data_IF_434323714912
#
_entry.id   IF_434323714912
#
_cell.length_a   1.000
_cell.length_b   1.000
_cell.length_c   1.000
_cell.angle_alpha   90.00
_cell.angle_beta   90.00
_cell.angle_gamma   90.00
#
_symmetry.space_group_name_H-M   'P 1'
#
loop_
_entity.id
_entity.type
_entity.pdbx_description
1 polymer ?
#
# COMPACT_ATOMS: atom_id res chain seq x y z
N UNK A 1 11.60 13.58 -0.07
CA UNK A 1 10.96 14.37 1.10
C UNK A 1 9.74 14.44 1.05
N UNK A 2 9.61 14.31 2.08
CA UNK A 2 7.55 14.52 2.90
C UNK A 2 7.21 16.00 2.76
N UNK A 3 6.28 15.89 2.32
CA UNK A 3 5.15 17.32 1.89
C UNK A 3 4.06 16.89 3.84
N UNK A 4 4.40 17.79 4.31
CA UNK A 4 3.06 17.59 5.44
C UNK A 4 2.50 19.22 5.74
N UNK A 5 1.11 19.11 5.47
CA UNK A 5 0.11 20.15 5.25
C UNK A 5 -0.77 19.71 5.58
N UNK A 6 -2.02 20.44 5.38
CA UNK A 6 -3.75 20.29 5.98
C UNK A 6 -4.40 20.10 4.81
N UNK A 7 -4.99 19.02 4.85
CA UNK A 7 -6.01 18.53 3.99
C UNK A 7 -7.47 18.29 4.58
N UNK A 8 -8.42 19.40 4.02
CA UNK A 8 -9.61 19.31 4.59
C UNK A 8 -9.70 19.36 6.20
N UNK A 9 -9.10 20.78 6.83
CA UNK A 9 -8.54 20.82 8.42
C UNK A 9 -7.69 19.85 8.90
N UNK A 10 -7.69 18.88 8.45
CA UNK A 10 -6.36 17.58 8.75
C UNK A 10 -5.23 17.07 8.60
N UNK A 11 -4.55 17.27 9.58
CA UNK A 11 -2.99 17.40 9.25
C UNK A 11 -2.36 16.25 8.40
N UNK A 12 -1.88 16.33 6.91
CA UNK A 12 -1.60 14.81 6.25
C UNK A 12 0.23 14.95 5.80
N UNK A 13 0.33 14.03 5.80
CA UNK A 13 2.23 13.83 5.38
C UNK A 13 1.67 13.12 3.90
N UNK A 14 2.12 13.55 2.85
CA UNK A 14 2.73 13.18 1.42
C UNK A 14 3.54 12.90 1.28
N UNK A 15 4.30 11.47 0.41
CA UNK A 15 5.35 11.32 0.26
C UNK A 15 5.14 10.81 -1.35
N UNK A 16 5.72 10.98 -2.15
CA UNK A 16 5.54 10.42 -3.58
C UNK A 16 6.79 9.27 -3.73
N UNK A 17 6.30 7.75 -3.65
CA UNK A 17 7.02 6.82 -3.26
C UNK A 17 8.35 6.65 -4.05
N UNK A 18 8.48 7.05 -5.66
CA UNK A 18 9.08 7.01 -6.46
C UNK A 18 10.08 8.10 -6.41
N UNK A 19 9.93 8.91 -5.61
CA UNK A 19 10.83 10.47 -5.44
C UNK A 19 9.76 11.25 -6.61
N UNK A 20 10.28 12.87 -6.80
CA UNK A 20 10.00 13.38 -7.43
C UNK A 20 10.49 13.50 -8.39
N UNK A 21 9.85 13.34 -9.58
CA UNK A 21 10.57 12.62 -11.40
C UNK A 21 10.72 11.49 -10.88
N UNK A 22 9.84 10.62 -10.48
CA UNK A 22 9.90 9.49 -10.90
C UNK A 22 11.44 8.70 -10.75
N UNK A 23 12.25 8.64 -10.16
CA UNK A 23 13.41 8.45 -10.54
C UNK A 23 14.10 6.38 -9.78
N UNK A 24 12.90 6.39 -9.00
CA UNK A 24 13.25 5.53 -7.82
C UNK A 24 12.77 3.87 -8.64
N UNK A 25 13.49 2.78 -8.57
CA UNK A 25 12.94 1.59 -8.86
C UNK A 25 11.98 0.75 -7.75
N UNK A 26 11.11 0.33 -8.35
CA UNK A 26 9.96 -0.22 -7.20
C UNK A 26 11.42 -1.15 -6.06
N UNK A 27 12.26 -1.51 -6.62
CA UNK A 27 13.46 -2.59 -5.66
C UNK A 27 14.25 -1.80 -4.75
N UNK A 28 14.82 -0.42 -5.41
CA UNK A 28 15.19 0.61 -4.57
C UNK A 28 14.59 1.81 -4.18
N UNK A 29 12.91 1.56 -3.78
CA UNK A 29 12.56 2.10 -2.67
C UNK A 29 12.87 1.87 -1.39
N UNK A 30 13.09 2.98 -0.57
CA UNK A 30 13.54 2.76 1.01
C UNK A 30 12.64 2.87 1.75
N UNK A 31 11.81 2.06 1.63
CA UNK A 31 10.76 1.12 2.25
C UNK A 31 10.68 1.41 3.91
N UNK A 32 11.62 0.73 4.63
CA UNK A 32 12.30 1.17 5.80
C UNK A 32 11.90 2.85 5.97
N UNK A 33 12.79 3.06 5.78
CA UNK A 33 12.73 5.09 6.13
C UNK A 33 11.75 5.76 5.62
N UNK A 34 10.92 5.40 4.75
CA UNK A 34 9.64 5.80 4.06
C UNK A 34 8.78 5.37 5.74
N UNK A 35 8.77 4.50 5.79
CA UNK A 35 7.64 3.81 7.21
C UNK A 35 7.99 4.50 8.42
N UNK A 36 9.32 4.64 8.52
CA UNK A 36 9.93 4.83 9.79
C UNK A 36 9.40 6.08 10.43
N UNK A 37 9.62 7.09 8.42
CA UNK A 37 9.74 8.62 8.74
C UNK A 37 7.98 9.23 8.96
N UNK A 38 7.05 8.06 8.61
CA UNK A 38 5.74 8.44 8.67
C UNK A 38 5.73 8.22 10.18
N UNK A 39 6.04 7.29 10.63
CA UNK A 39 5.30 6.72 12.13
C UNK A 39 6.31 8.09 13.11
N UNK A 40 6.91 8.51 13.09
CA UNK A 40 7.74 9.62 13.83
C UNK A 40 7.58 10.67 13.18
N UNK A 41 7.15 10.95 12.06
CA UNK A 41 5.63 11.92 12.23
C UNK A 41 4.48 11.52 12.43
N UNK A 42 3.74 10.91 13.20
CA UNK A 42 2.64 10.45 13.88
C UNK A 42 1.57 10.18 12.78
N UNK A 43 2.04 9.41 12.55
CA UNK A 43 0.91 9.20 11.20
C UNK A 43 0.22 7.57 11.21
N UNK A 44 -1.05 7.58 11.97
CA UNK A 44 -1.89 6.60 12.45
C UNK A 44 -2.62 5.49 10.92
N UNK A 45 -2.86 6.19 10.15
CA UNK A 45 -3.49 5.62 9.31
C UNK A 45 -2.53 5.79 7.39
N UNK A 46 -2.36 4.86 6.77
CA UNK A 46 -1.78 5.11 5.76
C UNK A 46 -2.28 4.48 4.13
N UNK A 47 -2.78 5.41 3.42
CA UNK A 47 -3.35 5.20 2.20
C UNK A 47 -2.56 5.21 0.92
N UNK A 48 -2.28 4.04 0.35
CA UNK A 48 -1.23 3.63 -0.30
C UNK A 48 -1.98 3.92 -1.88
N UNK A 49 -1.62 4.84 -2.65
CA UNK A 49 -1.90 4.85 -4.16
C UNK A 49 -1.46 4.38 -5.35
N UNK A 50 -1.53 3.39 -5.65
CA UNK A 50 -0.96 2.17 -6.32
C UNK A 50 -1.44 2.04 -8.09
N UNK A 51 -0.78 2.27 -9.05
CA UNK A 51 -0.62 1.83 -9.94
C UNK A 51 -0.93 0.33 -10.77
N UNK A 52 -1.84 -0.36 -11.45
CA UNK A 52 -1.50 -1.78 -11.07
C UNK A 52 -2.26 -2.25 -12.47
N UNK A 53 -1.97 -3.48 -12.77
CA UNK A 53 -1.89 -4.75 -13.54
C UNK A 53 -3.49 -4.83 -13.29
N UNK A 54 -4.50 -5.52 -14.65
CA UNK A 54 -5.76 -6.20 -14.04
C UNK A 54 -5.35 -7.57 -14.17
N UNK A 55 -5.13 -8.65 -13.27
CA UNK A 55 -5.85 -10.02 -13.86
C UNK A 55 -6.99 -10.61 -13.99
N UNK A 56 -8.20 -9.81 -14.27
CA UNK A 56 -9.52 -10.09 -14.21
C UNK A 56 -10.03 -9.49 -15.24
N UNK A 57 -10.96 -9.63 -15.75
CA UNK A 57 -11.76 -9.62 -17.18
C UNK A 57 -12.92 -8.35 -16.55
N UNK A 58 -13.50 -8.41 -15.85
CA UNK A 58 -14.09 -7.58 -15.23
C UNK A 58 -13.89 -6.39 -13.98
N UNK A 59 -12.09 -6.57 -14.04
CA UNK A 59 -11.41 -5.59 -13.64
C UNK A 59 -10.80 -4.49 -14.64
N UNK A 60 -11.68 -3.53 -14.91
CA UNK A 60 -11.40 -2.55 -16.44
C UNK A 60 -9.98 -1.10 -15.68
N UNK A 61 -9.50 -1.15 -17.06
CA UNK A 61 -8.62 0.07 -17.14
C UNK A 61 -9.51 1.59 -16.49
N UNK A 62 -8.73 1.93 -15.28
CA UNK A 62 -10.11 3.04 -14.90
C UNK A 62 -10.58 2.52 -14.09
N UNK A 63 -11.09 1.63 -13.79
CA UNK A 63 -11.52 0.67 -12.46
C UNK A 63 -10.57 0.97 -11.00
N UNK A 64 -11.13 0.90 -9.85
CA UNK A 64 -10.86 1.23 -8.87
C UNK A 64 -10.77 -0.64 -7.73
N UNK A 65 -9.43 -0.69 -7.42
CA UNK A 65 -10.03 -2.17 -6.42
C UNK A 65 -9.49 -1.44 -4.82
N UNK A 66 -10.24 -1.81 -4.23
CA UNK A 66 -9.66 -1.49 -2.15
C UNK A 66 -9.31 -3.04 -1.85
N UNK A 67 -8.03 -3.79 -2.36
CA UNK A 67 -7.78 -5.27 -1.88
C UNK A 67 -7.56 -5.45 -0.77
N UNK A 68 -8.03 -6.85 0.02
CA UNK A 68 -7.62 -7.01 1.19
C UNK A 68 -7.11 -8.11 1.37
N UNK A 69 -6.35 -8.80 0.34
CA UNK A 69 -5.21 -9.73 0.65
C UNK A 69 -3.92 -9.54 -0.60
N UNK A 70 -2.87 -10.05 -0.32
CA UNK A 70 -1.79 -9.97 -0.98
C UNK A 70 -0.65 -11.66 -1.32
N UNK A 71 -0.32 -11.28 -2.66
CA UNK A 71 0.88 -12.53 -2.74
C UNK A 71 2.04 -12.13 -2.73
N UNK A 72 2.89 -12.62 -1.88
CA UNK A 72 4.44 -12.13 -2.09
C UNK A 72 5.31 -12.58 -3.78
N UNK A 73 5.64 -11.89 -4.57
CA UNK A 73 6.68 -12.47 -5.31
C UNK A 73 7.97 -11.23 -5.68
N UNK A 74 8.12 -10.77 -4.48
CA UNK A 74 9.49 -10.27 -4.24
C UNK A 74 10.45 -10.84 -3.86
N UNK A 75 11.49 -10.98 -4.06
CA UNK A 75 13.18 -11.20 -3.65
C UNK A 75 14.07 -10.82 -3.17
N UNK A 76 14.28 -9.47 -3.33
CA UNK A 76 15.19 -8.70 -2.77
C UNK A 76 15.09 -8.09 -1.47
N UNK A 77 14.31 -7.41 -1.29
CA UNK A 77 13.60 -6.66 -0.10
C UNK A 77 13.81 -7.00 1.32
N UNK A 78 14.48 -6.26 2.07
CA UNK A 78 14.03 -5.89 3.21
C UNK A 78 12.69 -5.86 4.06
N UNK A 79 11.98 -7.10 4.43
CA UNK A 79 10.80 -6.65 5.10
C UNK A 79 10.10 -6.48 6.37
N UNK A 80 11.16 -6.45 7.06
CA UNK A 80 11.43 -6.21 8.73
C UNK A 80 12.29 -4.93 9.16
N UNK A 81 11.64 -4.53 10.39
CA UNK A 81 12.51 -3.60 11.14
C UNK A 81 13.39 -3.89 12.26
N UNK A 82 12.79 -5.07 12.47
CA UNK A 82 13.49 -6.30 13.49
C UNK A 82 14.37 -6.99 13.22
N UNK A 83 15.19 -7.43 14.25
CA UNK A 83 16.64 -8.21 13.76
C UNK A 83 17.34 -7.78 15.02
N UNK A 84 18.72 -7.19 14.62
CA UNK A 84 20.18 -6.74 15.49
C UNK A 84 19.71 -7.16 17.38
N UNK A 85 19.08 -8.22 18.07
CA UNK A 85 18.83 -8.55 18.94
C UNK A 85 17.13 -8.48 19.78
N UNK A 86 16.47 -7.95 18.78
CA UNK A 86 14.74 -7.55 19.03
C UNK A 86 14.04 -9.00 18.13
N UNK A 87 13.15 -9.66 18.64
CA UNK A 87 12.72 -10.34 17.80
C UNK A 87 11.04 -9.76 17.82
N UNK A 88 10.60 -10.06 16.83
CA UNK A 88 9.09 -9.65 16.72
C UNK A 88 8.35 -10.76 15.36
N UNK A 89 7.41 -11.49 15.50
CA UNK A 89 6.38 -11.73 14.99
C UNK A 89 5.14 -11.16 14.10
N UNK A 90 4.87 -10.65 13.39
CA UNK A 90 3.72 -9.82 13.00
C UNK A 90 2.71 -10.57 12.68
N UNK A 91 1.62 -10.68 13.17
CA UNK A 91 -0.01 -11.19 12.67
C UNK A 91 -0.17 -10.66 11.23
N UNK A 92 0.15 -11.17 10.44
CA UNK A 92 -0.19 -10.63 9.34
C UNK A 92 -1.16 -11.72 7.89
N UNK A 93 -2.41 -12.64 8.80
CA UNK A 93 -2.98 -12.87 7.43
C UNK A 93 -4.00 -12.39 7.27
N UNK A 94 -4.50 -10.78 7.65
CA UNK A 94 -5.15 -9.82 7.12
C UNK A 94 -4.41 -8.65 7.01
N UNK A 95 -3.78 -8.46 5.82
CA UNK A 95 -2.78 -7.74 5.74
C UNK A 95 -3.01 -5.97 5.78
N UNK A 96 -4.25 -5.71 5.34
CA UNK A 96 -5.07 -5.07 5.12
C UNK A 96 -5.79 -4.41 6.35
N UNK A 97 -5.95 -2.91 6.68
CA UNK A 97 -6.78 -2.63 7.80
C UNK A 97 -8.30 -2.36 7.12
N UNK A 98 -9.33 -3.15 7.71
CA UNK A 98 -10.89 -2.98 6.46
C UNK A 98 -11.43 -2.24 6.97
N UNK A 99 -11.39 -1.82 8.01
CA UNK A 99 -11.89 -0.33 8.62
C UNK A 99 -11.58 0.85 7.85
N UNK A 100 -10.04 0.97 7.62
CA UNK A 100 -9.93 1.79 6.31
C UNK A 100 -9.91 1.61 4.88
N UNK A 101 -9.89 0.52 4.53
CA UNK A 101 -10.21 -0.35 3.45
C UNK A 101 -12.29 0.03 2.70
N UNK A 102 -12.92 0.31 4.35
CA UNK A 102 -14.42 0.93 3.99
C UNK A 102 -14.55 2.09 4.10
N UNK A 103 -13.38 3.01 4.59
CA UNK A 103 -13.54 4.53 4.57
C UNK A 103 -13.28 5.26 2.89
N UNK A 104 -11.97 4.07 1.98
CA UNK A 104 -12.22 4.26 0.92
C UNK A 104 -13.26 3.78 0.03
N UNK A 105 -14.02 2.65 0.57
CA UNK A 105 -14.59 2.11 0.06
C UNK A 105 -15.94 2.72 -0.72
N UNK A 106 -16.10 3.75 0.80
CA UNK A 106 -17.24 4.55 0.75
C UNK A 106 -16.97 5.88 0.77
N UNK A 107 -15.97 6.22 0.25
CA UNK A 107 -15.28 7.57 -0.50
C UNK A 107 -15.59 7.83 -2.07
N UNK A 108 -14.97 6.35 -2.55
CA UNK A 108 -15.21 6.38 -3.94
C UNK A 108 -16.69 6.40 -4.21
N UNK A 109 -17.60 5.42 -3.87
CA UNK A 109 -19.04 5.41 -3.70
C UNK A 109 -19.90 6.92 -3.56
N UNK A 110 -19.26 7.44 -2.63
CA UNK A 110 -19.75 8.97 -2.86
C UNK A 110 -19.62 9.87 -4.05
N UNK A 111 -18.06 9.83 -4.73
CA UNK A 111 -17.99 10.67 -5.81
C UNK A 111 -18.84 10.15 -6.77
N UNK A 112 -19.29 8.94 -6.94
CA UNK A 112 -19.50 8.61 -8.48
C UNK A 112 -19.39 9.10 -10.01
N UNK A 113 -17.78 8.67 -9.51
CA UNK A 113 -16.85 9.20 -10.51
C UNK A 113 -17.48 8.60 -11.94
N UNK A 114 -17.29 8.94 -13.40
CA UNK A 114 -18.04 8.63 -13.82
C UNK A 114 -17.15 7.69 -14.67
N UNK A 115 -17.71 6.58 -15.45
CA UNK A 115 -16.67 5.24 -16.23
C UNK A 115 -15.61 4.80 -15.52
N UNK A 116 -15.96 4.75 -14.01
CA UNK A 116 -14.84 4.08 -13.04
C UNK A 116 -15.58 2.79 -12.20
N UNK A 117 -15.50 1.75 -12.29
CA UNK A 117 -16.13 0.92 -11.18
C UNK A 117 -15.25 0.26 -9.93
N UNK A 118 -15.91 0.68 -8.23
CA UNK A 118 -15.00 0.09 -7.55
C UNK A 118 -15.45 -1.46 -7.70
N UNK A 119 -14.26 -2.08 -7.42
CA UNK A 119 -13.89 -3.32 -6.71
C UNK A 119 -13.10 -2.99 -5.28
N UNK A 120 -14.32 -3.96 -4.45
CA UNK A 120 -14.47 -4.47 -2.63
C UNK A 120 -13.76 -5.40 -2.79
N UNK A 121 -12.50 -5.65 -2.32
CA UNK A 121 -11.34 -6.69 -1.80
C UNK A 121 -10.77 -7.18 -3.18
N UNK A 122 -10.64 -8.35 -3.37
CA UNK A 122 -9.43 -9.09 -3.78
C UNK A 122 -7.93 -9.42 -3.98
N UNK A 123 -7.02 -10.16 -4.33
CA UNK A 123 -5.52 -10.13 -4.12
C UNK A 123 -4.74 -9.38 -4.78
N UNK A 124 -4.16 -8.59 -4.56
CA UNK A 124 -3.05 -8.19 -5.10
C UNK A 124 -1.81 -8.70 -5.23
N UNK A 125 -1.08 -9.40 -5.97
CA UNK A 125 0.13 -9.69 -6.71
C UNK A 125 1.12 -8.70 -6.27
N UNK A 126 2.11 -8.73 -5.67
CA UNK A 126 3.32 -8.09 -5.84
C UNK A 126 4.37 -8.83 -5.94
N UNK A 127 5.04 -8.31 -7.74
CA UNK A 127 6.03 -8.87 -8.21
C UNK A 127 7.37 -8.10 -7.71
N UNK A 128 8.74 -8.47 -7.87
CA UNK A 128 9.88 -7.68 -8.03
C UNK A 128 10.17 -6.87 -9.05
N UNK A 129 9.91 -6.67 -10.21
CA UNK A 129 9.99 -5.68 -11.34
C UNK A 129 11.64 -6.11 -11.65
N UNK A 130 12.14 -4.83 -12.55
CA UNK A 130 11.52 -3.75 -12.80
C UNK A 130 10.63 -4.19 -14.19
N UNK A 131 10.61 -5.57 -14.72
CA UNK A 131 10.13 -5.59 -16.40
C UNK A 131 8.71 -6.15 -15.60
N UNK A 132 7.85 -5.79 -16.57
CA UNK A 132 6.33 -6.43 -16.62
C UNK A 132 6.89 -8.07 -16.89
N UNK A 133 5.44 -9.03 -16.67
CA UNK A 133 4.96 -10.40 -16.19
C UNK A 133 5.73 -10.66 -17.81
N UNK A 134 6.08 -12.18 -18.20
CA UNK A 134 6.01 -12.84 -19.17
C UNK A 134 4.37 -12.98 -18.92
N UNK A 135 4.00 -13.36 -20.12
CA UNK A 135 2.60 -14.24 -20.58
C UNK A 135 1.99 -15.31 -19.58
N UNK A 136 2.85 -16.34 -19.20
CA UNK A 136 3.16 -17.25 -18.69
C UNK A 136 3.28 -16.87 -17.46
N UNK A 137 3.96 -16.26 -16.91
CA UNK A 137 3.44 -15.39 -14.89
C UNK A 137 2.48 -14.99 -15.14
N UNK A 138 2.09 -14.24 -15.85
CA UNK A 138 0.26 -13.54 -15.56
C UNK A 138 -1.20 -14.55 -15.62
N UNK A 139 -0.46 -15.89 -16.35
CA UNK A 139 -1.58 -16.94 -16.64
C UNK A 139 -1.51 -17.60 -15.29
N UNK A 140 -0.43 -17.67 -14.62
CA UNK A 140 -0.19 -18.26 -13.68
C UNK A 140 -0.55 -17.77 -12.27
N UNK A 141 -0.09 -16.11 -12.14
CA UNK A 141 -1.11 -15.47 -10.91
C UNK A 141 -2.24 -15.42 -11.36
N UNK A 142 -2.99 -15.25 -12.66
CA UNK A 142 -4.71 -16.00 -12.34
C UNK A 142 -5.00 -17.13 -12.06
N UNK A 143 -4.42 -18.14 -12.27
CA UNK A 143 -4.66 -19.56 -11.99
C UNK A 143 -5.05 -19.77 -10.22
N UNK A 144 -3.64 -18.76 -9.58
CA UNK A 144 -3.76 -18.60 -7.97
C UNK A 144 -4.95 -17.82 -7.60
N UNK A 145 -5.81 -16.87 -8.69
CA UNK A 145 -6.94 -16.62 -8.09
C UNK A 145 -6.50 -14.74 -7.71
N UNK A 146 -5.04 -14.48 -8.43
CA UNK A 146 -4.90 -13.22 -8.12
C UNK A 146 -6.03 -12.26 -8.57
N UNK A 147 -6.30 -10.80 -8.41
CA UNK A 147 -7.40 -9.72 -8.99
C UNK A 147 -6.51 -8.89 -9.55
N UNK A 148 -5.39 -8.57 -9.03
CA UNK A 148 -4.32 -6.99 -9.47
C UNK A 148 -2.86 -7.41 -9.31
N UNK A 149 -1.99 -6.81 -9.93
CA UNK A 149 -1.01 -6.85 -9.81
C UNK A 149 -0.42 -5.75 -9.83
N UNK A 150 0.83 -5.14 -8.96
CA UNK A 150 2.00 -4.29 -9.12
C UNK A 150 3.55 -4.84 -8.32
N UNK A 151 4.01 -3.69 -7.99
CA UNK A 151 5.88 -3.82 -7.68
C UNK A 151 5.70 -3.29 -6.03
N UNK A 152 4.66 -2.88 -5.32
CA UNK A 152 5.28 -1.62 -4.67
C UNK A 152 4.77 -2.08 -3.29
N UNK A 153 2.82 -2.65 -2.98
CA UNK A 153 2.76 -2.15 -1.62
C UNK A 153 2.89 -3.82 -0.41
N UNK A 154 3.51 -4.60 -1.13
CA UNK A 154 3.35 -5.83 0.04
C UNK A 154 4.53 -5.75 1.21
N UNK A 155 5.91 -4.67 0.38
CA UNK A 155 7.09 -4.75 1.85
C UNK A 155 6.55 -3.66 2.61
N UNK A 156 5.67 -2.84 1.91
CA UNK A 156 5.06 -1.64 2.87
C UNK A 156 4.05 -1.67 3.56
N UNK A 157 3.27 -2.71 3.51
CA UNK A 157 2.26 -2.99 4.29
C UNK A 157 2.61 -4.04 5.57
N UNK A 158 3.80 -4.42 5.30
CA UNK A 158 4.59 -5.19 6.31
C UNK A 158 5.08 -4.40 7.30
N UNK A 159 6.42 -3.59 6.94
CA UNK A 159 6.62 -2.50 7.66
C UNK A 159 5.45 -1.82 8.23
N UNK A 160 4.51 -1.30 7.68
CA UNK A 160 3.49 -0.30 8.36
C UNK A 160 2.61 -1.06 9.50
N UNK A 161 2.30 -2.25 9.43
CA UNK A 161 2.08 -3.38 10.37
C UNK A 161 2.93 -3.38 11.80
N UNK A 162 4.20 -3.57 11.17
CA UNK A 162 5.24 -3.57 12.34
C UNK A 162 5.08 -2.22 12.95
N UNK A 163 5.06 -1.09 12.47
CA UNK A 163 5.38 0.10 12.71
C UNK A 163 3.72 0.46 13.38
N UNK A 164 2.67 -0.24 13.59
CA UNK A 164 1.70 -0.16 13.63
C UNK A 164 0.66 1.41 13.42
N UNK A 165 0.81 1.11 11.99
CA UNK A 165 0.05 2.11 10.87
C UNK A 165 -0.80 1.11 10.42
N UNK A 166 -2.51 1.75 10.87
CA UNK A 166 -3.78 0.90 9.51
C UNK A 166 -3.38 1.43 8.30
N UNK A 167 -2.80 0.23 7.63
CA UNK A 167 -2.46 0.89 5.83
C UNK A 167 -4.05 0.00 5.20
N UNK A 168 -4.10 0.92 4.24
CA UNK A 168 -5.10 0.24 3.10
C UNK A 168 -4.56 1.15 1.95
N UNK A 169 -4.75 -0.16 0.56
CA UNK A 169 -4.41 0.60 -0.61
C UNK A 169 -5.63 0.76 -1.68
N UNK A 170 -5.51 2.36 -2.03
CA UNK A 170 -6.09 2.69 -2.88
C UNK A 170 -5.31 2.35 -4.58
N UNK A 171 -6.18 1.05 -5.05
CA UNK A 171 -5.44 0.19 -6.71
C UNK A 171 -5.65 1.00 -7.60
N UNK A 172 -5.33 1.67 -8.76
CA UNK A 172 -5.94 2.44 -9.96
C UNK A 172 -5.49 1.57 -10.95
N UNK A 173 -6.47 0.96 -11.72
CA UNK A 173 -6.46 -0.25 -13.36
C UNK A 173 -5.98 0.90 -13.95
N UNK A 174 -4.67 0.56 -14.65
CA UNK A 174 -3.88 0.86 -16.03
C UNK A 174 -4.36 0.56 -17.21
N UNK A 175 -4.27 -1.03 -17.35
CA UNK A 175 -4.12 -2.27 -18.18
C UNK A 175 -4.74 -3.66 -17.43
N UNK A 176 -4.60 -4.45 -18.23
CA UNK A 176 -5.05 -5.62 -18.27
C UNK A 176 -3.24 -6.80 -17.95
N UNK A 177 -2.57 -5.84 -17.86
CA UNK A 177 -1.17 -6.57 -17.78
C UNK A 177 -1.18 -7.17 -19.06
N UNK A 178 -0.02 -8.66 -19.39
CA UNK A 178 0.02 -8.95 -20.03
C UNK A 178 -0.19 -9.88 -21.20
N UNK A 179 -1.65 -10.53 -20.32
CA UNK A 179 -2.13 -11.94 -20.39
C UNK A 179 -3.72 -11.62 -21.60
N UNK A 180 -3.99 -9.91 -21.50
CA UNK A 180 -5.43 -10.34 -22.28
C UNK A 180 -4.48 -9.89 -23.57
N UNK A 181 -5.45 -10.35 -24.92
CA UNK A 181 -5.10 -10.18 -26.40
C UNK A 181 -4.82 -8.91 -27.03
N UNK A 182 -5.67 -7.55 -26.55
CA UNK A 182 -5.59 -6.11 -26.62
C UNK A 182 -4.45 -5.71 -25.96
N UNK A 183 -3.20 -6.66 -25.14
CA UNK A 183 -2.64 -6.00 -24.63
C UNK A 183 -1.69 -5.38 -25.56
N UNK A 184 -1.09 -6.19 -27.01
CA UNK A 184 -0.27 -5.37 -27.79
C UNK A 184 -0.74 -4.14 -28.62
N UNK A 185 -2.19 -3.41 -28.20
CA UNK A 185 -2.61 -2.48 -28.71
C UNK A 185 -2.54 -1.70 -27.61
N UNK A 186 -2.01 -1.82 -26.27
CA UNK A 186 -2.00 -0.77 -25.26
C UNK A 186 -0.75 0.62 -25.45
N UNK A 187 -0.58 0.70 -26.12
CA UNK A 187 0.23 1.88 -26.31
C UNK A 187 0.72 2.61 -25.04
N UNK A 188 1.87 3.60 -24.59
CA UNK A 188 2.53 4.19 -24.15
C UNK A 188 1.61 5.01 -23.67
N UNK A 189 1.04 5.66 -24.65
CA UNK A 189 0.43 7.16 -24.36
C UNK A 189 -1.31 6.80 -24.22
N UNK A 190 -1.88 5.93 -24.14
CA UNK A 190 -2.74 4.68 -23.64
C UNK A 190 -2.99 4.86 -21.93
N UNK A 191 -1.66 4.22 -21.52
CA UNK A 191 -1.10 3.96 -20.26
C UNK A 191 -0.95 5.45 -19.49
N UNK A 192 -0.08 6.61 -20.07
CA UNK A 192 -0.12 8.01 -19.64
C UNK A 192 -1.08 8.42 -19.37
N UNK A 193 -1.99 8.32 -20.45
CA UNK A 193 -3.40 9.30 -20.57
C UNK A 193 -4.52 8.34 -19.27
N UNK A 194 -4.26 7.01 -19.21
CA UNK A 194 -5.31 6.54 -17.98
C UNK A 194 -4.33 6.57 -16.34
N UNK A 195 -2.93 6.93 -16.63
CA UNK A 195 -2.53 7.72 -14.97
C UNK A 195 -2.98 8.44 -15.00
N UNK A 196 -2.77 9.51 -16.06
CA UNK A 196 -3.33 11.10 -15.80
C UNK A 196 -4.76 11.02 -15.17
N UNK A 197 -5.67 10.61 -15.73
CA UNK A 197 -7.13 10.19 -14.95
C UNK A 197 -7.32 9.51 -13.96
N UNK A 198 -6.52 8.81 -13.61
CA UNK A 198 -6.40 8.11 -12.11
C UNK A 198 -6.00 8.82 -10.94
N UNK A 199 -4.95 9.84 -11.49
CA UNK A 199 -4.47 10.43 -10.53
C UNK A 199 -5.11 11.90 -9.92
N UNK A 200 -5.90 12.26 -11.13
CA UNK A 200 -7.46 13.36 -11.22
C UNK A 200 -8.09 12.78 -10.02
N UNK A 201 -8.45 11.17 -10.47
CA UNK A 201 -9.39 10.73 -9.49
C UNK A 201 -8.90 10.21 -7.69
N UNK A 202 -7.60 9.54 -8.13
CA UNK A 202 -7.49 9.07 -6.80
C UNK A 202 -7.21 10.73 -5.86
N UNK A 203 -6.87 11.81 -6.22
CA UNK A 203 -6.73 13.16 -5.65
C UNK A 203 -8.15 13.37 -4.97
N UNK A 204 -9.17 12.76 -5.60
CA UNK A 204 -10.69 13.52 -5.45
C UNK A 204 -11.25 12.36 -4.06
N UNK A 205 -10.66 11.25 -4.16
CA UNK A 205 -11.14 10.27 -3.41
C UNK A 205 -10.06 10.15 -2.00
N UNK A 206 -8.80 10.44 -1.85
CA UNK A 206 -7.79 10.74 -1.13
C UNK A 206 -8.76 12.33 -0.34
N UNK A 207 -8.97 12.87 -0.80
CA UNK A 207 -9.53 14.11 -0.04
C UNK A 207 -10.82 13.82 0.50
N UNK A 208 -12.05 13.00 -0.06
CA UNK A 208 -12.75 12.65 0.66
C UNK A 208 -12.60 11.77 1.39
N UNK A 209 -11.70 10.60 1.22
CA UNK A 209 -11.08 10.18 2.48
C UNK A 209 -10.55 10.21 4.10
N UNK A 210 -9.87 11.31 3.54
CA UNK A 210 -9.42 12.17 4.63
C UNK A 210 -10.61 12.98 5.29
N UNK A 211 -11.34 13.43 4.73
CA UNK A 211 -12.86 14.05 5.36
C UNK A 211 -13.22 13.51 6.23
N UNK A 212 -13.57 12.20 5.70
CA UNK A 212 -14.33 10.61 6.60
C UNK A 212 -13.64 10.53 7.73
N UNK A 213 -12.23 10.45 7.50
CA UNK A 213 -11.16 10.05 8.94
C UNK A 213 -11.20 11.08 9.80
N UNK A 214 -11.23 11.90 9.14
CA UNK A 214 -11.54 13.14 9.97
C UNK A 214 -12.71 13.65 11.19
N UNK A 215 -13.86 13.19 10.74
CA UNK A 215 -15.25 12.98 11.47
C UNK A 215 -15.35 11.78 12.17
N UNK A 216 -14.69 10.86 12.05
CA UNK A 216 -14.76 9.50 12.56
C UNK A 216 -13.58 8.23 12.22
N UNK A 217 -12.33 8.52 12.67
CA UNK A 217 -11.43 7.95 12.82
C UNK A 217 -12.06 6.70 13.00
N UNK A 218 -11.27 5.57 12.42
CA UNK A 218 -11.89 4.24 12.24
C UNK A 218 -10.76 3.48 13.71
N UNK A 219 -11.37 2.41 14.59
CA UNK A 219 -10.19 2.14 15.05
C UNK A 219 -9.68 0.98 14.59
N UNK A 220 -8.20 0.48 14.76
CA UNK A 220 -7.80 -0.19 13.93
C UNK A 220 -7.20 -1.35 14.71
N UNK A 221 -7.17 -2.87 14.22
CA UNK A 221 -5.98 -3.72 15.32
C UNK A 221 -4.88 -3.31 15.08
N UNK A 222 -4.50 -2.91 13.67
CA UNK A 222 -2.93 -2.13 13.60
C UNK A 222 -2.17 -1.79 14.74
N UNK A 223 -2.66 -1.21 15.26
CA UNK A 223 -2.70 0.13 15.93
C UNK A 223 -1.76 -0.41 17.15
N UNK A 224 -1.90 -1.80 17.35
CA UNK A 224 -1.73 -2.58 19.03
C UNK A 224 -1.13 -3.96 18.31
N UNK A 225 -0.46 -3.72 16.79
CA UNK A 225 0.02 -5.10 16.47
C UNK A 225 1.03 -5.82 17.09
N UNK A 226 1.89 -4.85 17.25
CA UNK A 226 3.17 -4.96 17.74
C UNK A 226 3.17 -5.67 19.16
N UNK A 227 2.15 -5.36 20.62
CA UNK A 227 1.98 -6.05 21.45
C UNK A 227 2.11 -7.05 21.42
N UNK A 228 1.39 -7.99 20.87
CA UNK A 228 1.16 -9.54 20.88
C UNK A 228 2.62 -10.49 20.67
N UNK A 229 3.59 -9.31 19.45
CA UNK A 229 4.42 -9.60 18.45
C UNK A 229 5.69 -9.44 19.16
N UNK A 230 5.87 -8.88 19.79
CA UNK A 230 7.10 -8.62 20.18
C UNK A 230 7.73 -9.70 21.34
N UNK A 231 8.75 -10.77 21.19
CA UNK A 231 9.20 -11.97 21.83
C UNK A 231 9.94 -11.56 22.93
N UNK A 232 10.99 -10.64 22.23
CA UNK A 232 12.24 -9.74 23.47
C UNK A 232 12.04 -9.20 23.88
N UNK A 233 12.01 -9.72 25.39
CA UNK A 233 11.99 -9.09 26.55
C UNK A 233 12.21 -7.35 26.72
N UNK A 234 12.39 -5.66 27.00
CA UNK A 234 12.41 -5.04 27.26
C UNK A 234 13.92 -5.13 27.72
N UNK A 235 14.51 -5.76 28.55
CA UNK A 235 15.06 -6.08 29.56
C UNK A 235 16.42 -6.53 28.93
N UNK A 236 16.13 -7.44 27.92
CA UNK A 236 16.78 -7.98 26.96
C UNK A 236 17.42 -7.77 26.10
N UNK A 237 16.68 -6.29 25.30
CA UNK A 237 16.66 -5.30 24.24
C UNK A 237 18.05 -4.55 24.16
N UNK A 238 18.92 -4.75 23.07
CA UNK A 238 19.92 -4.15 23.30
C UNK A 238 19.74 -2.53 23.20
N UNK A 239 20.77 -2.12 23.65
CA UNK A 239 20.18 -0.32 23.47
C UNK A 239 20.30 0.61 22.61
N UNK A 240 21.64 -0.05 21.56
CA UNK A 240 21.33 0.90 20.50
C UNK A 240 20.44 0.47 19.03
N UNK A 241 20.06 -1.12 20.12
CA UNK A 241 18.67 -1.48 18.94
C UNK A 241 17.40 -0.21 18.93
N UNK A 242 17.06 -0.40 20.34
CA UNK A 242 16.02 0.32 21.04
C UNK A 242 16.00 2.23 21.10
N UNK A 243 17.44 2.36 20.58
CA UNK A 243 17.52 3.91 20.41
C UNK A 243 16.86 3.72 18.87
N UNK A 244 18.12 3.18 17.91
CA UNK A 244 17.10 2.84 16.38
C UNK A 244 15.97 2.87 16.11
N UNK A 245 15.18 1.99 17.15
CA UNK A 245 13.96 1.44 17.21
C UNK A 245 12.79 2.55 17.56
N UNK A 246 13.41 3.56 18.44
CA UNK A 246 12.78 4.19 19.13
C UNK A 246 11.08 4.59 19.06
N UNK A 247 10.65 5.31 17.76
CA UNK A 247 9.43 5.34 17.45
C UNK A 247 8.46 3.89 17.07
N UNK A 248 9.21 3.34 17.10
CA UNK A 248 8.56 1.81 17.13
C UNK A 248 8.04 1.12 18.18
N UNK A 249 9.02 1.02 18.83
CA UNK A 249 8.96 0.66 20.39
C UNK A 249 8.85 1.24 21.70
N UNK A 250 8.68 2.92 21.42
CA UNK A 250 8.23 3.40 22.44
C UNK A 250 6.57 3.40 23.46
N UNK A 251 5.55 2.79 22.82
CA UNK A 251 4.70 1.79 23.84
C UNK A 251 5.20 0.60 25.20
N UNK A 252 6.59 0.28 24.47
CA UNK A 252 6.99 -1.41 25.00
C UNK A 252 7.82 -1.03 25.32
N UNK A 253 8.59 0.12 25.85
CA UNK A 253 9.67 0.28 27.07
C UNK A 253 9.30 1.09 27.82
#
# INVERSE_FOLDING_TARGET
SFIVGLLEGVRVVFLARHGRGHHLLPSELPFRANIYAMKSLGVEYLISASAVGSLKEAIKPLDMVVPHQFIDRTTQRIATFFGDGILAHIGFGDPVCLALAGVLSDAIAHLQLPDVSLHQGGTYLCMEGPAFSTKAESNLYRSWGASIIGMTNLTEAKLAREAEIAYSTLALVTDYDCWHPDHDHVTVDMIVGNLQKNATNAQAVIREAVHRLAQNPPVSSAHHALKAALFTQPAAMPDETKVKLHPLLKKYL
#
